data_IF_524331324841
#
_entry.id   IF_524331324841
#
_cell.length_a   1.000
_cell.length_b   1.000
_cell.length_c   1.000
_cell.angle_alpha   90.00
_cell.angle_beta   90.00
_cell.angle_gamma   90.00
#
_symmetry.space_group_name_H-M   'P 1'
#
loop_
_entity.id
_entity.type
_entity.pdbx_description
1 polymer ?
#
# COMPACT_ATOMS: atom_id res chain seq x y z
N UNK A 1 -29.24 -3.48 -0.01
CA UNK A 1 -28.29 -4.32 -0.03
C UNK A 1 -29.29 -5.90 -0.16
N UNK A 2 -30.35 -5.73 -1.07
CA UNK A 2 -31.32 -6.78 -1.46
C UNK A 2 -30.77 -7.58 -2.31
N UNK A 3 -30.48 -8.92 -2.24
CA UNK A 3 -29.63 -9.63 -3.33
C UNK A 3 -28.44 -9.55 -3.32
N UNK A 4 -27.40 -9.39 -2.92
CA UNK A 4 -26.19 -9.40 -2.85
C UNK A 4 -25.79 -10.83 -2.24
N UNK A 5 -26.41 -11.56 -1.96
CA UNK A 5 -26.26 -13.30 -1.44
C UNK A 5 -26.38 -13.89 -2.44
N UNK A 6 -27.58 -13.73 -3.40
CA UNK A 6 -27.44 -14.53 -4.94
C UNK A 6 -26.55 -13.31 -6.01
N UNK A 7 -26.20 -12.45 -5.87
CA UNK A 7 -24.91 -12.05 -6.65
C UNK A 7 -23.55 -12.83 -6.15
N UNK A 8 -23.69 -12.71 -5.01
CA UNK A 8 -22.12 -13.44 -4.89
C UNK A 8 -21.94 -15.23 -4.87
N UNK A 9 -22.87 -15.68 -5.14
CA UNK A 9 -22.99 -17.25 -4.95
C UNK A 9 -23.08 -17.64 -6.89
N UNK A 10 -22.21 -18.27 -6.69
CA UNK A 10 -22.09 -19.49 -8.06
C UNK A 10 -22.65 -20.88 -8.10
N UNK A 11 -23.97 -20.98 -9.13
CA UNK A 11 -24.71 -22.00 -9.52
C UNK A 11 -23.77 -23.21 -10.20
N UNK A 12 -23.68 -24.35 -9.68
CA UNK A 12 -23.40 -25.54 -9.95
C UNK A 12 -24.15 -26.25 -9.52
N UNK A 13 -24.09 -27.08 -11.23
CA UNK A 13 -25.04 -28.62 -11.32
C UNK A 13 -24.91 -29.77 -11.06
N UNK A 14 -25.22 -30.59 -9.74
CA UNK A 14 -24.88 -31.48 -9.36
C UNK A 14 -24.43 -32.71 -10.48
N UNK A 15 -25.33 -32.60 -11.27
CA UNK A 15 -24.51 -33.69 -12.60
C UNK A 15 -23.70 -33.45 -13.04
N UNK A 16 -22.56 -32.42 -12.73
CA UNK A 16 -21.99 -32.57 -13.09
C UNK A 16 -20.26 -33.16 -12.14
N UNK A 17 -21.10 -33.09 -11.09
CA UNK A 17 -20.30 -34.08 -10.06
C UNK A 17 -19.24 -35.23 -10.19
N UNK A 18 -18.34 -35.06 -10.16
CA UNK A 18 -16.83 -35.95 -10.02
C UNK A 18 -17.72 -37.21 -9.18
N UNK A 19 -16.76 -38.62 -9.32
CA UNK A 19 -16.86 -39.71 -8.51
C UNK A 19 -16.66 -39.31 -6.91
N UNK A 20 -15.93 -38.13 -6.55
CA UNK A 20 -15.51 -38.38 -5.14
C UNK A 20 -16.11 -37.30 -4.63
N UNK A 21 -16.95 -36.05 -5.33
CA UNK A 21 -18.15 -34.90 -5.09
C UNK A 21 -19.21 -34.93 -4.65
N UNK A 22 -20.08 -36.02 -4.62
CA UNK A 22 -21.23 -36.48 -4.42
C UNK A 22 -21.52 -36.47 -2.81
N UNK A 23 -22.84 -36.35 -2.73
CA UNK A 23 -23.20 -37.04 -1.20
C UNK A 23 -22.68 -37.97 -0.85
N UNK A 24 -22.41 -38.36 0.68
CA UNK A 24 -22.47 -40.30 0.97
C UNK A 24 -23.38 -40.80 1.20
N UNK A 25 -23.26 -41.91 0.33
CA UNK A 25 -24.41 -43.24 0.41
C UNK A 25 -25.77 -43.27 0.66
N UNK A 26 -25.84 -42.65 1.94
CA UNK A 26 -27.01 -42.07 2.67
C UNK A 26 -28.31 -40.65 2.00
N UNK A 27 -27.28 -40.21 1.53
CA UNK A 27 -28.29 -38.84 0.83
C UNK A 27 -28.21 -38.84 -0.71
N UNK A 28 -29.02 -38.21 -0.99
CA UNK A 28 -29.21 -37.77 -2.56
C UNK A 28 -28.56 -36.50 -2.88
N UNK A 29 -28.14 -36.23 -4.35
CA UNK A 29 -27.54 -35.10 -3.86
C UNK A 29 -28.78 -34.37 -4.73
N UNK A 30 -28.95 -32.65 -4.47
CA UNK A 30 -30.10 -32.04 -4.89
C UNK A 30 -29.59 -31.46 -6.50
N UNK A 31 -30.62 -31.21 -7.37
CA UNK A 31 -30.23 -30.99 -8.51
C UNK A 31 -29.07 -29.63 -8.66
N UNK A 32 -29.09 -28.81 -8.05
CA UNK A 32 -27.91 -27.62 -7.85
C UNK A 32 -27.72 -27.22 -6.80
N UNK A 33 -26.27 -26.87 -6.77
CA UNK A 33 -26.07 -25.96 -5.56
C UNK A 33 -25.34 -24.68 -6.19
N UNK A 34 -25.44 -23.76 -4.65
CA UNK A 34 -24.42 -22.91 -4.74
C UNK A 34 -23.39 -22.69 -4.04
N UNK A 35 -21.94 -22.21 -4.38
CA UNK A 35 -21.03 -21.78 -3.54
C UNK A 35 -20.41 -20.22 -3.78
N UNK A 36 -19.66 -19.76 -3.11
CA UNK A 36 -19.23 -18.36 -3.16
C UNK A 36 -18.24 -18.30 -4.12
N UNK A 37 -18.69 -17.30 -4.77
CA UNK A 37 -17.83 -17.05 -6.71
C UNK A 37 -18.47 -16.46 -7.59
N UNK A 38 -17.98 -15.73 -8.89
CA UNK A 38 -18.29 -15.02 -9.70
C UNK A 38 -17.83 -16.34 -10.75
N UNK A 39 -18.47 -16.92 -11.10
CA UNK A 39 -18.80 -18.06 -12.02
C UNK A 39 -19.86 -17.98 -12.96
N UNK A 40 -19.69 -18.87 -14.42
CA UNK A 40 -20.56 -18.60 -15.12
C UNK A 40 -21.44 -19.67 -15.03
N UNK A 41 -23.21 -19.77 -15.61
CA UNK A 41 -23.77 -20.63 -15.10
C UNK A 41 -23.82 -22.17 -15.88
N UNK A 42 -24.48 -22.89 -15.57
CA UNK A 42 -24.34 -24.15 -16.31
C UNK A 42 -24.70 -24.01 -17.64
N UNK A 43 -25.54 -23.27 -17.96
CA UNK A 43 -26.17 -23.28 -19.39
C UNK A 43 -25.18 -22.30 -20.39
N UNK A 44 -24.30 -21.39 -19.76
CA UNK A 44 -23.35 -20.71 -20.59
C UNK A 44 -22.99 -20.90 -21.03
N UNK A 45 -22.19 -20.28 -22.41
CA UNK A 45 -21.36 -20.65 -23.37
C UNK A 45 -19.98 -21.49 -22.87
N UNK A 46 -19.30 -20.60 -21.83
CA UNK A 46 -18.70 -21.32 -20.96
C UNK A 46 -18.65 -21.52 -19.67
N UNK A 47 -19.47 -22.65 -19.48
CA UNK A 47 -19.67 -22.96 -18.30
C UNK A 47 -18.71 -23.28 -16.97
N UNK A 48 -18.61 -22.47 -15.87
CA UNK A 48 -18.38 -22.76 -14.75
C UNK A 48 -17.05 -21.61 -14.76
N UNK A 49 -16.80 -21.36 -15.90
CA UNK A 49 -15.45 -20.23 -16.33
C UNK A 49 -15.91 -19.23 -15.00
N UNK A 50 -14.28 -18.18 -15.61
CA UNK A 50 -14.79 -16.93 -15.04
C UNK A 50 -15.81 -15.98 -15.39
N UNK A 51 -16.46 -15.56 -14.59
CA UNK A 51 -17.59 -14.50 -15.20
C UNK A 51 -17.10 -13.05 -15.59
N UNK A 52 -16.68 -12.20 -16.43
CA UNK A 52 -16.98 -10.92 -16.51
C UNK A 52 -17.14 -10.16 -14.82
N UNK A 53 -17.85 -10.15 -14.16
CA UNK A 53 -18.01 -9.69 -12.74
C UNK A 53 -16.78 -10.29 -11.68
N UNK A 54 -16.35 -11.31 -12.01
CA UNK A 54 -14.91 -11.38 -11.09
C UNK A 54 -14.06 -10.79 -11.96
N UNK A 55 -13.81 -10.49 -12.81
CA UNK A 55 -12.74 -9.36 -13.58
C UNK A 55 -12.58 -7.94 -12.47
N UNK A 56 -14.02 -7.57 -12.94
CA UNK A 56 -14.65 -5.96 -12.18
C UNK A 56 -14.20 -6.33 -11.09
N UNK A 57 -14.45 -6.93 -10.26
CA UNK A 57 -14.46 -6.88 -8.74
C UNK A 57 -12.78 -7.37 -8.38
N UNK A 58 -12.06 -8.33 -9.25
CA UNK A 58 -10.44 -8.43 -8.97
C UNK A 58 -10.19 -6.66 -9.63
N UNK A 59 -10.64 -5.69 -10.51
CA UNK A 59 -10.19 -5.19 -10.55
C UNK A 59 -10.35 -3.82 -9.85
N UNK A 60 -11.25 -3.84 -8.83
CA UNK A 60 -11.67 -2.68 -8.16
C UNK A 60 -10.78 -3.22 -6.72
N UNK A 61 -11.06 -4.31 -6.23
CA UNK A 61 -9.74 -5.05 -5.19
C UNK A 61 -8.37 -4.01 -5.72
N UNK A 62 -7.91 -4.66 -6.35
CA UNK A 62 -6.40 -4.15 -7.50
C UNK A 62 -6.53 -2.02 -7.00
N UNK A 63 -7.38 -1.97 -7.95
CA UNK A 63 -7.23 -0.17 -7.87
C UNK A 63 -7.28 0.40 -6.22
N UNK A 64 -8.34 -0.43 -5.09
CA UNK A 64 -8.40 -0.09 -3.57
C UNK A 64 -6.87 -0.06 -3.31
N UNK A 65 -6.12 -1.17 -3.70
CA UNK A 65 -4.74 -0.88 -2.51
C UNK A 65 -4.28 0.03 -3.32
N UNK A 66 -4.23 0.12 -4.95
CA UNK A 66 -3.52 0.93 -5.22
C UNK A 66 -3.35 2.88 -4.94
N UNK A 67 -4.50 3.04 -4.66
CA UNK A 67 -5.56 4.21 -4.26
C UNK A 67 -5.36 4.32 -2.82
N UNK A 68 -5.22 3.33 -2.10
CA UNK A 68 -5.05 3.06 -0.46
C UNK A 68 -3.46 3.78 -0.14
N UNK A 69 -2.47 3.14 -1.08
CA UNK A 69 -1.06 3.02 -1.11
C UNK A 69 -1.13 4.61 -1.23
N UNK A 70 -1.23 4.80 -2.60
CA UNK A 70 -1.10 6.95 -2.63
C UNK A 70 -1.54 7.42 -1.70
N UNK A 71 -2.70 7.10 -1.24
CA UNK A 71 -3.07 7.91 0.09
C UNK A 71 -2.03 7.88 1.48
N UNK A 72 -1.91 6.90 1.79
CA UNK A 72 -0.31 6.53 3.10
C UNK A 72 0.41 6.76 2.55
N UNK A 73 0.73 7.06 1.57
CA UNK A 73 2.04 7.61 1.20
C UNK A 73 2.00 9.32 1.04
N UNK A 74 1.05 9.57 0.69
CA UNK A 74 1.48 11.55 0.85
C UNK A 74 0.88 11.53 2.12
N UNK A 75 -0.02 11.10 3.04
CA UNK A 75 -0.20 11.59 4.42
C UNK A 75 1.46 11.49 5.13
N UNK A 76 1.92 10.50 5.24
CA UNK A 76 3.34 10.25 5.61
C UNK A 76 4.41 11.40 4.94
N UNK A 77 4.13 11.36 3.39
CA UNK A 77 4.90 12.58 3.36
C UNK A 77 4.59 13.96 3.60
N UNK A 78 3.32 14.06 4.48
CA UNK A 78 2.78 15.25 4.42
C UNK A 78 3.84 15.49 6.11
N UNK A 79 3.53 14.29 6.85
CA UNK A 79 4.12 13.97 7.98
C UNK A 79 5.61 14.42 8.01
N UNK A 80 5.96 13.83 7.30
CA UNK A 80 7.75 14.28 7.08
C UNK A 80 7.99 15.63 6.96
N UNK A 81 6.97 16.24 5.98
CA UNK A 81 7.02 17.88 5.68
C UNK A 81 6.75 18.57 7.19
N UNK A 82 5.66 18.30 7.91
CA UNK A 82 5.65 18.95 9.05
C UNK A 82 6.33 18.88 9.97
N UNK A 83 7.18 17.51 9.92
CA UNK A 83 7.97 17.54 11.93
C UNK A 83 9.45 17.28 10.72
N UNK A 84 9.97 18.98 10.79
CA UNK A 84 11.21 18.83 10.57
C UNK A 84 12.60 17.61 10.97
N UNK A 85 13.36 16.76 10.31
CA UNK A 85 14.33 16.12 10.86
C UNK A 85 15.03 16.97 11.93
N UNK A 86 15.24 18.07 11.63
CA UNK A 86 16.45 19.21 12.97
C UNK A 86 15.51 19.92 13.29
N UNK A 87 15.23 19.91 14.75
CA UNK A 87 14.27 20.99 15.38
C UNK A 87 15.04 22.32 15.45
N UNK A 88 14.01 23.69 15.45
CA UNK A 88 14.78 24.75 14.58
C UNK A 88 16.11 25.39 15.71
N UNK A 89 16.02 25.05 17.41
CA UNK A 89 16.55 25.41 18.17
C UNK A 89 18.45 24.92 17.77
N UNK A 90 18.65 23.53 17.38
CA UNK A 90 19.42 22.99 16.91
C UNK A 90 20.17 23.77 15.72
N UNK A 91 19.46 24.34 14.86
CA UNK A 91 19.84 24.93 13.94
C UNK A 91 20.28 26.62 14.27
N UNK A 92 19.67 27.07 14.87
CA UNK A 92 20.44 28.31 15.44
C UNK A 92 21.80 27.65 16.23
N UNK A 93 21.81 26.67 17.49
CA UNK A 93 22.84 26.51 18.05
C UNK A 93 24.39 26.44 16.91
N UNK A 94 23.63 25.37 15.68
CA UNK A 94 24.61 25.30 15.06
C UNK A 94 25.13 26.34 14.08
N UNK A 95 24.33 26.94 13.66
CA UNK A 95 24.91 28.63 13.26
C UNK A 95 25.57 29.42 14.02
N UNK A 96 25.38 29.51 15.55
CA UNK A 96 26.58 30.17 16.51
C UNK A 96 27.65 29.51 16.63
N UNK A 97 27.71 28.21 16.72
CA UNK A 97 28.89 27.68 17.05
C UNK A 97 29.68 27.84 15.58
N UNK A 98 29.03 27.60 14.29
CA UNK A 98 30.02 27.99 13.07
C UNK A 98 30.53 29.25 13.08
N UNK A 99 29.71 30.39 13.51
CA UNK A 99 29.79 31.99 13.43
C UNK A 99 30.95 31.79 14.63
N UNK A 100 31.22 31.28 15.43
CA UNK A 100 32.31 31.56 17.03
C UNK A 100 33.64 30.85 16.21
N UNK A 101 33.24 29.95 15.82
CA UNK A 101 34.42 29.19 14.95
C UNK A 101 34.91 29.78 13.90
N UNK A 102 35.07 30.23 13.01
CA UNK A 102 34.43 31.31 11.77
C UNK A 102 35.64 32.83 12.21
N UNK A 103 35.06 33.60 13.25
CA UNK A 103 35.13 34.61 14.19
C UNK A 103 36.93 34.26 15.02
N UNK A 104 36.96 32.82 15.52
CA UNK A 104 38.18 32.38 15.97
C UNK A 104 39.25 32.25 15.02
N UNK A 105 39.05 31.66 13.90
CA UNK A 105 39.96 31.74 12.38
C UNK A 105 40.70 32.52 12.24
N UNK A 106 39.41 33.49 12.11
CA UNK A 106 40.14 34.74 11.59
C UNK A 106 41.19 35.86 12.35
N UNK A 107 40.60 35.72 13.86
CA UNK A 107 41.18 35.96 14.97
C UNK A 107 42.94 35.54 14.92
N UNK A 108 42.90 34.06 14.63
CA UNK A 108 43.95 33.46 14.84
C UNK A 108 45.07 33.88 13.55
N UNK A 109 44.15 34.39 12.37
CA UNK A 109 44.33 34.60 10.92
C UNK A 109 45.18 35.82 11.01
N UNK A 110 45.00 36.75 11.76
CA UNK A 110 45.25 38.19 11.54
C UNK A 110 46.23 38.31 13.01
N UNK A 111 46.38 37.33 14.18
CA UNK A 111 47.64 37.84 15.01
C UNK A 111 48.77 36.59 14.00
N UNK A 112 48.67 35.72 13.39
CA UNK A 112 49.69 34.99 12.82
C UNK A 112 50.26 36.14 11.42
N UNK A 113 49.51 36.90 10.76
CA UNK A 113 50.27 38.12 9.96
C UNK A 113 50.84 38.93 10.59
N UNK A 114 50.78 40.04 11.60
CA UNK A 114 50.99 40.88 12.42
C UNK A 114 52.33 39.94 13.43
N UNK A 115 52.37 38.97 13.89
CA UNK A 115 53.76 38.22 13.83
C UNK A 115 54.95 38.26 12.77
N UNK A 116 54.41 37.61 12.06
CA UNK A 116 55.28 37.91 10.70
C UNK A 116 55.83 39.11 10.42
N UNK A 117 54.72 39.97 10.16
CA UNK A 117 55.58 41.49 10.15
C UNK A 117 56.49 42.28 11.13
N UNK A 118 56.06 41.36 12.42
CA UNK A 118 57.33 42.16 13.65
C UNK A 118 58.71 41.08 13.71
N UNK A 119 58.96 40.66 12.54
CA UNK A 119 59.94 39.55 12.83
C UNK A 119 60.72 39.59 11.43
N UNK A 120 60.16 40.29 10.77
CA UNK A 120 61.28 41.72 9.43
C UNK A 120 61.98 42.55 10.14
#
# INVERSE_FOLDING_TARGET
LVGYIEHSLSTFNTSDYKEEWGATSSEKDPDVCQYRGYRNGPHDSEPYGLSPHYWHVFAARLAFVVVFEHVVFVITGIMQFIIPDIPAEVKTQMQREQLLAKEAKYQHGIKRAQQGENQD
#
